data_IF_263562894185
#
_entry.id   IF_263562894185
#
_cell.length_a   1.000
_cell.length_b   1.000
_cell.length_c   1.000
_cell.angle_alpha   90.00
_cell.angle_beta   90.00
_cell.angle_gamma   90.00
#
_symmetry.space_group_name_H-M   'P 1'
#
loop_
_entity.id
_entity.type
_entity.pdbx_description
1 polymer ?
#
# COMPACT_ATOMS: atom_id res chain seq x y z
N UNK A 1 -35.34 -12.74 -6.63
CA UNK A 1 -34.22 -11.77 -5.67
C UNK A 1 -34.24 -12.50 -4.47
N UNK A 2 -35.21 -13.43 -3.54
CA UNK A 2 -34.97 -14.17 -2.89
C UNK A 2 -34.12 -14.87 -2.35
N UNK A 3 -33.68 -15.95 -3.96
CA UNK A 3 -33.10 -17.47 -3.63
C UNK A 3 -31.60 -16.18 -3.54
N UNK A 4 -31.44 -15.76 -4.46
CA UNK A 4 -29.79 -15.25 -4.16
C UNK A 4 -29.49 -14.53 -2.77
N UNK A 5 -30.68 -14.02 -1.86
CA UNK A 5 -30.51 -13.34 -0.88
C UNK A 5 -29.97 -14.51 0.13
N UNK A 6 -30.88 -15.23 0.19
CA UNK A 6 -30.54 -17.09 1.03
C UNK A 6 -29.60 -17.84 0.70
N UNK A 7 -29.04 -17.73 -0.40
CA UNK A 7 -27.56 -18.20 -0.40
C UNK A 7 -26.39 -17.33 -0.13
N UNK A 8 -26.66 -16.50 -0.21
CA UNK A 8 -25.87 -15.58 0.53
C UNK A 8 -25.44 -15.86 2.19
N UNK A 9 -27.15 -15.48 2.68
CA UNK A 9 -26.93 -16.00 4.29
C UNK A 9 -26.73 -17.49 4.40
N UNK A 10 -26.46 -18.50 3.38
CA UNK A 10 -26.23 -19.22 4.23
C UNK A 10 -24.52 -19.79 3.82
N UNK A 11 -24.00 -18.95 2.80
CA UNK A 11 -22.60 -18.96 2.91
C UNK A 11 -21.86 -18.19 3.94
N UNK A 12 -22.67 -16.78 4.46
CA UNK A 12 -22.27 -16.02 5.49
C UNK A 12 -22.29 -16.98 6.75
N UNK A 13 -23.64 -17.82 6.73
CA UNK A 13 -23.75 -18.96 8.19
C UNK A 13 -22.67 -19.60 8.46
N UNK A 14 -22.15 -20.57 6.93
CA UNK A 14 -21.22 -21.76 6.63
C UNK A 14 -20.11 -21.12 7.40
N UNK A 15 -19.67 -20.01 6.96
CA UNK A 15 -18.33 -19.12 6.83
C UNK A 15 -18.05 -18.37 8.66
N UNK A 16 -19.12 -18.37 9.31
CA UNK A 16 -19.59 -18.04 10.51
C UNK A 16 -19.42 -19.19 11.29
N UNK A 17 -19.41 -20.81 11.28
CA UNK A 17 -19.07 -21.44 11.77
C UNK A 17 -17.89 -21.86 11.15
N UNK A 18 -16.75 -22.02 10.76
CA UNK A 18 -15.57 -22.39 9.98
C UNK A 18 -14.60 -22.38 11.97
N UNK A 19 -13.97 -23.48 12.08
CA UNK A 19 -12.81 -23.40 13.65
C UNK A 19 -11.91 -22.34 13.12
N UNK A 20 -12.54 -20.88 13.39
CA UNK A 20 -11.29 -19.51 13.39
C UNK A 20 -11.01 -19.28 14.83
N UNK A 21 -10.76 -18.70 15.51
CA UNK A 21 -10.42 -17.63 16.70
C UNK A 21 -11.47 -16.71 16.18
N UNK A 22 -11.93 -16.45 15.32
CA UNK A 22 -13.13 -15.13 15.25
C UNK A 22 -14.39 -15.77 16.07
N UNK A 23 -14.67 -17.19 15.31
CA UNK A 23 -15.80 -17.92 15.52
C UNK A 23 -16.07 -18.56 16.55
N UNK A 24 -14.65 -18.64 17.62
CA UNK A 24 -14.75 -18.74 18.69
C UNK A 24 -15.14 -18.03 19.45
N UNK A 25 -14.74 -16.33 19.48
CA UNK A 25 -14.94 -15.74 20.05
C UNK A 25 -16.21 -15.16 19.71
N UNK A 26 -17.10 -15.44 18.37
CA UNK A 26 -18.56 -14.96 18.73
C UNK A 26 -19.33 -16.34 19.01
N UNK A 27 -19.05 -17.59 19.14
CA UNK A 27 -19.31 -18.66 20.08
C UNK A 27 -19.62 -17.81 21.42
N UNK A 28 -18.21 -17.27 22.03
CA UNK A 28 -18.53 -17.15 23.53
C UNK A 28 -19.61 -15.85 23.59
N UNK A 29 -19.10 -14.82 22.79
CA UNK A 29 -20.42 -13.67 22.52
C UNK A 29 -22.25 -14.38 22.66
N UNK A 30 -22.33 -15.18 21.50
CA UNK A 30 -23.79 -16.30 21.37
C UNK A 30 -23.89 -16.96 22.71
N UNK A 31 -23.30 -16.78 23.33
CA UNK A 31 -23.34 -18.52 24.72
C UNK A 31 -24.10 -17.50 25.80
N UNK A 32 -23.11 -16.26 25.93
CA UNK A 32 -23.53 -15.29 26.60
C UNK A 32 -24.56 -14.42 26.40
N UNK A 33 -25.16 -13.93 25.53
CA UNK A 33 -26.31 -13.20 24.79
C UNK A 33 -27.38 -13.97 24.08
N UNK A 34 -27.35 -15.50 24.16
CA UNK A 34 -28.33 -15.94 23.54
C UNK A 34 -28.82 -15.41 21.84
N UNK A 35 -28.21 -14.52 21.56
CA UNK A 35 -28.41 -13.72 20.10
C UNK A 35 -27.82 -14.35 19.30
N UNK A 36 -28.61 -14.41 17.72
CA UNK A 36 -27.56 -15.48 16.82
C UNK A 36 -26.23 -14.71 16.56
N UNK A 37 -25.36 -15.61 15.95
CA UNK A 37 -24.03 -14.93 15.59
C UNK A 37 -24.51 -13.90 14.47
N UNK A 38 -24.83 -14.49 13.68
CA UNK A 38 -25.26 -13.74 12.44
C UNK A 38 -25.34 -12.54 12.51
N UNK A 39 -26.92 -12.31 13.39
CA UNK A 39 -27.08 -10.95 14.18
C UNK A 39 -26.03 -10.12 14.33
N UNK A 40 -25.13 -10.97 15.17
CA UNK A 40 -24.12 -10.66 16.05
C UNK A 40 -23.34 -10.07 15.33
N UNK A 41 -22.79 -10.57 14.23
CA UNK A 41 -22.09 -10.15 13.03
C UNK A 41 -22.21 -8.60 12.66
N UNK A 42 -23.40 -8.83 11.48
CA UNK A 42 -24.70 -7.68 11.41
C UNK A 42 -24.52 -6.52 12.10
N UNK A 43 -24.44 -6.87 13.43
CA UNK A 43 -24.48 -5.59 14.55
C UNK A 43 -23.10 -5.15 14.57
N UNK A 44 -22.09 -5.73 14.40
CA UNK A 44 -20.77 -5.15 14.32
C UNK A 44 -20.49 -4.71 13.03
N UNK A 45 -20.71 -5.54 12.01
CA UNK A 45 -20.56 -4.49 10.84
C UNK A 45 -20.97 -2.81 10.68
N UNK A 46 -22.36 -2.75 11.49
CA UNK A 46 -23.68 -2.02 11.56
C UNK A 46 -22.21 -0.72 12.29
N UNK A 47 -22.56 -0.94 13.57
CA UNK A 47 -21.51 -0.39 15.13
C UNK A 47 -20.01 0.13 13.81
N UNK A 48 -18.94 -1.00 13.42
CA UNK A 48 -17.87 -0.79 12.49
C UNK A 48 -18.39 0.40 11.57
N UNK A 49 -19.10 0.21 11.04
CA UNK A 49 -19.79 1.50 9.32
C UNK A 49 -20.35 2.77 10.29
N UNK A 50 -20.75 2.75 10.89
CA UNK A 50 -20.95 4.29 11.90
C UNK A 50 -19.89 4.72 12.64
N UNK A 51 -19.08 3.69 13.31
CA UNK A 51 -17.93 4.39 13.73
C UNK A 51 -16.97 4.99 12.83
N UNK A 52 -17.09 4.24 11.75
CA UNK A 52 -16.37 4.82 9.97
C UNK A 52 -16.77 6.36 9.76
N UNK A 53 -17.76 6.80 9.60
CA UNK A 53 -18.70 7.79 9.54
C UNK A 53 -18.55 8.71 10.78
N UNK A 54 -18.44 8.51 11.56
CA UNK A 54 -18.44 9.79 13.13
C UNK A 54 -17.15 9.58 13.71
N UNK A 55 -16.20 8.37 13.67
CA UNK A 55 -14.93 8.20 14.51
C UNK A 55 -13.48 8.84 13.84
N UNK A 56 -12.86 9.21 15.23
CA UNK A 56 -11.66 9.47 14.90
C UNK A 56 -10.57 8.90 13.89
N UNK A 57 -10.41 8.56 13.69
CA UNK A 57 -9.27 7.41 13.32
C UNK A 57 -9.22 6.78 12.11
N UNK A 58 -10.85 7.24 11.61
CA UNK A 58 -11.18 6.53 10.45
C UNK A 58 -10.07 6.27 9.31
N UNK A 59 -9.44 7.15 8.96
CA UNK A 59 -8.29 7.21 7.90
C UNK A 59 -7.62 6.34 8.04
N UNK A 60 -6.98 6.41 9.14
CA UNK A 60 -5.84 5.58 9.44
C UNK A 60 -6.27 4.05 9.30
N UNK A 61 -7.29 3.65 9.96
CA UNK A 61 -8.05 2.05 10.34
C UNK A 61 -8.41 2.05 8.59
N UNK A 62 -9.01 2.38 7.60
CA UNK A 62 -9.59 1.90 6.00
C UNK A 62 -7.91 1.96 5.87
N UNK A 63 -6.83 3.16 5.32
CA UNK A 63 -6.09 3.04 4.98
C UNK A 63 -4.67 1.57 5.35
N UNK A 64 -4.94 1.51 6.99
CA UNK A 64 -4.02 0.28 7.02
C UNK A 64 -5.00 -1.08 7.01
N UNK A 65 -6.51 -1.37 6.74
CA UNK A 65 -6.95 -2.15 5.91
C UNK A 65 -6.97 -2.40 4.16
N UNK A 66 -6.94 -1.34 3.80
CA UNK A 66 -6.41 -0.99 2.12
C UNK A 66 -5.32 -1.42 1.80
N UNK A 67 -4.32 -1.26 2.91
CA UNK A 67 -2.53 -1.79 2.89
C UNK A 67 -2.34 -3.32 3.17
N UNK A 68 -3.09 -3.56 4.41
CA UNK A 68 -2.18 -4.75 5.39
C UNK A 68 -2.81 -5.93 4.88
N UNK A 69 -4.22 -6.26 4.68
CA UNK A 69 -4.70 -7.16 3.75
C UNK A 69 -4.45 -7.83 2.03
N UNK A 70 -4.43 -6.64 1.42
CA UNK A 70 -3.39 -7.09 0.04
C UNK A 70 -2.06 -7.53 0.27
N UNK A 71 -1.22 -6.57 1.26
CA UNK A 71 -0.02 -7.06 1.42
C UNK A 71 0.40 -9.04 2.12
N UNK A 72 -0.34 -8.60 2.83
CA UNK A 72 -0.34 -10.83 3.21
C UNK A 72 -0.92 -11.59 2.07
N UNK A 73 -2.16 -11.03 1.95
CA UNK A 73 -2.44 -11.52 0.35
C UNK A 73 -1.34 -12.19 -1.13
N UNK A 74 -0.89 -10.93 -1.07
CA UNK A 74 0.59 -10.69 -1.99
C UNK A 74 1.39 -11.44 -1.57
N UNK A 75 1.93 -11.28 -0.32
CA UNK A 75 2.95 -12.44 -0.44
C UNK A 75 2.59 -13.85 0.42
N UNK A 76 0.93 -14.42 -0.22
CA UNK A 76 0.64 -15.52 0.29
C UNK A 76 0.70 -15.95 -1.80
N UNK A 77 0.62 -14.93 -2.74
CA UNK A 77 0.68 -15.34 -3.64
C UNK A 77 2.24 -15.54 -4.55
N UNK A 78 2.91 -14.47 -3.95
CA UNK A 78 4.34 -14.69 -4.31
C UNK A 78 4.93 -16.03 -3.52
N UNK A 79 4.13 -16.65 -2.58
CA UNK A 79 4.72 -18.23 -2.23
C UNK A 79 4.11 -19.09 -2.83
N UNK A 80 3.13 -18.67 -3.85
CA UNK A 80 2.28 -19.94 -4.52
C UNK A 80 2.96 -20.51 -5.73
N UNK A 81 2.33 -21.96 -6.21
CA UNK A 81 3.50 -21.91 -7.31
C UNK A 81 2.58 -21.53 -8.78
N UNK A 82 1.61 -20.73 -8.24
CA UNK A 82 0.43 -20.79 -9.76
C UNK A 82 0.60 -19.03 -9.43
N UNK A 83 1.25 -18.57 -10.86
CA UNK A 83 1.56 -17.24 -11.23
C UNK A 83 0.39 -15.98 -11.36
N UNK A 84 -0.96 -16.69 -11.61
CA UNK A 84 -2.52 -15.73 -12.14
C UNK A 84 -2.51 -15.10 -11.15
N UNK A 85 -2.39 -15.18 -9.84
CA UNK A 85 -2.82 -14.48 -8.27
C UNK A 85 -1.79 -13.32 -8.47
N UNK A 86 -0.38 -13.05 -9.03
CA UNK A 86 0.45 -11.76 -8.05
C UNK A 86 0.26 -11.07 -9.66
N UNK A 87 -0.28 -11.39 -10.79
CA UNK A 87 -0.95 -9.92 -11.99
C UNK A 87 -1.85 -9.19 -11.06
N UNK A 88 -3.28 -9.92 -10.40
CA UNK A 88 -4.19 -9.45 -10.12
C UNK A 88 -3.90 -8.03 -8.89
N UNK A 89 -2.66 -8.69 -7.67
CA UNK A 89 -2.33 -8.08 -6.31
C UNK A 89 -1.41 -7.15 -7.01
N UNK A 90 -0.83 -6.71 -8.16
CA UNK A 90 0.07 -5.67 -8.73
C UNK A 90 -1.05 -5.14 -9.42
N UNK A 91 -1.94 -4.86 -9.89
CA UNK A 91 -2.72 -4.18 -10.75
C UNK A 91 -3.54 -3.39 -9.52
N UNK A 92 -3.69 -4.22 -8.65
CA UNK A 92 -4.52 -3.54 -7.39
C UNK A 92 -3.73 -2.48 -6.86
N UNK A 93 -2.29 -2.87 -6.40
CA UNK A 93 -1.18 -1.95 -5.98
C UNK A 93 -1.09 -0.58 -6.66
N UNK A 94 -1.11 -0.52 -8.12
CA UNK A 94 -1.20 0.34 -9.56
C UNK A 94 -2.40 1.09 -9.01
N UNK A 95 -4.13 0.33 -8.80
CA UNK A 95 -4.91 1.10 -8.74
C UNK A 95 -5.41 1.94 -6.89
N UNK A 96 -4.50 1.57 -6.29
CA UNK A 96 -4.63 1.87 -4.87
C UNK A 96 -3.39 3.13 -4.58
N UNK A 97 -2.45 3.49 -6.00
CA UNK A 97 -1.67 4.27 -5.95
C UNK A 97 -2.11 5.51 -6.15
N UNK A 98 -2.86 5.09 -7.02
CA UNK A 98 -3.43 6.34 -8.32
C UNK A 98 -4.52 6.78 -7.38
N UNK A 99 -5.33 5.82 -6.44
CA UNK A 99 -6.55 6.28 -5.78
C UNK A 99 -5.52 7.41 -4.23
N UNK A 100 -5.04 6.77 -3.75
CA UNK A 100 -4.18 7.54 -2.68
C UNK A 100 -3.75 8.58 -3.29
N UNK A 101 -3.08 9.09 -4.49
CA UNK A 101 -2.69 10.35 -4.95
C UNK A 101 -4.28 11.50 -4.80
N UNK A 102 -5.02 10.66 -5.64
CA UNK A 102 -6.65 11.62 -5.82
C UNK A 102 -7.38 11.77 -4.40
N UNK A 103 -6.74 10.72 -3.60
CA UNK A 103 -7.36 10.67 -1.98
C UNK A 103 -6.74 11.83 -1.56
N UNK A 104 -5.76 12.23 -1.52
CA UNK A 104 -4.68 13.64 -1.22
C UNK A 104 -5.89 14.87 -1.28
N UNK A 105 -6.56 15.34 -2.75
CA UNK A 105 -7.14 16.40 -3.14
C UNK A 105 -8.35 15.96 -2.65
N UNK A 106 -9.14 14.80 -2.87
CA UNK A 106 -10.72 14.67 -1.87
C UNK A 106 -10.51 14.13 -0.15
N UNK A 107 -9.56 14.15 0.09
CA UNK A 107 -9.42 14.64 1.49
C UNK A 107 -9.78 15.86 2.01
N UNK A 108 -9.01 16.77 1.06
CA UNK A 108 -8.98 18.54 0.88
C UNK A 108 -10.52 18.63 1.30
N UNK A 109 -11.15 17.91 0.03
CA UNK A 109 -12.32 18.61 -0.60
C UNK A 109 -13.77 18.20 0.76
N UNK A 110 -13.55 17.06 0.61
CA UNK A 110 -14.78 15.78 1.11
C UNK A 110 -14.55 15.50 2.63
N UNK A 111 -13.77 15.87 3.64
CA UNK A 111 -13.15 15.30 4.70
C UNK A 111 -14.55 15.81 5.98
N UNK A 112 -15.43 16.95 5.48
CA UNK A 112 -15.98 16.87 6.27
C UNK A 112 -17.37 16.12 5.73
N UNK A 113 -17.38 15.42 5.11
CA UNK A 113 -18.57 14.69 4.30
C UNK A 113 -18.48 13.04 5.35
N UNK A 114 -19.93 12.65 6.01
CA UNK A 114 -19.62 11.74 7.26
C UNK A 114 -19.88 10.33 6.09
N UNK A 115 -19.66 10.44 5.18
CA UNK A 115 -20.24 8.89 4.59
C UNK A 115 -18.99 8.75 3.44
N UNK A 116 -17.38 9.37 3.58
CA UNK A 116 -16.53 9.44 2.52
C UNK A 116 -15.78 8.02 2.69
N UNK A 117 -15.36 8.06 4.39
CA UNK A 117 -14.20 6.86 4.85
C UNK A 117 -15.16 5.21 4.59
N UNK A 118 -16.40 5.63 4.83
CA UNK A 118 -17.04 4.28 4.11
C UNK A 118 -17.16 4.03 2.96
N UNK A 119 -17.41 5.37 2.02
CA UNK A 119 -17.45 4.95 0.50
C UNK A 119 -15.98 4.17 -0.04
N UNK A 120 -15.14 5.31 0.51
CA UNK A 120 -13.68 4.46 0.23
C UNK A 120 -13.60 3.34 0.80
N UNK A 121 -13.81 2.84 2.09
CA UNK A 121 -13.59 1.51 2.50
C UNK A 121 -14.25 0.67 1.57
N UNK A 122 -15.56 0.32 0.95
CA UNK A 122 -15.97 0.03 0.11
C UNK A 122 -15.37 -0.18 -1.36
N UNK A 123 -15.23 0.83 -1.69
CA UNK A 123 -14.42 1.10 -2.72
C UNK A 123 -13.24 -0.52 -3.17
N UNK A 124 -12.23 0.28 -2.17
CA UNK A 124 -10.88 -0.77 -1.12
C UNK A 124 -11.50 -2.35 -1.28
N UNK A 125 -12.46 -2.33 -0.79
CA UNK A 125 -12.88 -3.72 -0.42
C UNK A 125 -13.17 -3.95 -2.16
N UNK A 126 -14.31 -3.60 -3.13
CA UNK A 126 -13.87 -4.26 -4.31
C UNK A 126 -12.99 -4.54 -5.13
N UNK A 127 -11.78 -3.37 -4.80
CA UNK A 127 -10.94 -3.85 -5.50
C UNK A 127 -9.93 -5.06 -5.35
N UNK A 128 -10.08 -5.44 -3.59
CA UNK A 128 -9.61 -6.69 -3.35
C UNK A 128 -10.53 -7.93 -3.32
N UNK A 129 -11.57 -7.97 -3.92
CA UNK A 129 -12.19 -8.90 -3.62
C UNK A 129 -11.86 -9.92 -4.76
N UNK A 130 -11.90 -11.59 -4.69
CA UNK A 130 -11.61 -12.10 -5.63
C UNK A 130 -12.80 -12.68 -6.23
N UNK A 131 -13.77 -11.74 -6.75
CA UNK A 131 -14.56 -11.69 -7.90
C UNK A 131 -13.98 -11.60 -9.77
N UNK A 132 -15.04 -11.95 -10.26
CA UNK A 132 -14.78 -11.89 -12.03
C UNK A 132 -14.57 -10.58 -12.07
N UNK A 133 -15.80 -9.49 -11.64
CA UNK A 133 -16.09 -8.13 -11.53
C UNK A 133 -14.86 -7.48 -10.55
N UNK A 134 -13.78 -8.04 -10.88
CA UNK A 134 -12.56 -7.03 -9.59
C UNK A 134 -12.45 -5.82 -10.09
N UNK A 135 -12.45 -4.71 -8.94
CA UNK A 135 -12.46 -3.93 -8.81
C UNK A 135 -11.36 -2.61 -9.76
N UNK A 136 -10.35 -2.90 -9.30
CA UNK A 136 -8.70 -2.77 -9.67
C UNK A 136 -8.74 -3.67 -11.28
N UNK A 137 -8.99 -4.85 -11.80
CA UNK A 137 -9.04 -5.01 -12.78
C UNK A 137 -9.51 -3.72 -13.69
N UNK A 138 -11.13 -3.57 -13.57
CA UNK A 138 -12.01 -2.77 -13.94
C UNK A 138 -11.32 -1.33 -14.43
N UNK A 139 -11.05 -0.94 -13.18
CA UNK A 139 -10.19 0.75 -13.22
C UNK A 139 -8.81 0.75 -13.88
N UNK A 140 -8.26 -0.81 -14.27
CA UNK A 140 -6.84 -0.88 -14.35
C UNK A 140 -6.90 -0.56 -16.08
N UNK A 141 -8.03 -1.72 -16.56
CA UNK A 141 -8.10 -1.34 -17.82
C UNK A 141 -8.64 -0.24 -19.00
N UNK A 142 -9.95 0.39 -17.71
CA UNK A 142 -10.58 1.51 -18.71
C UNK A 142 -10.44 3.02 -18.86
N UNK A 143 -8.94 3.00 -17.68
CA UNK A 143 -8.77 4.24 -16.98
C UNK A 143 -7.30 4.45 -16.73
N UNK A 144 -6.48 3.42 -16.34
CA UNK A 144 -5.03 3.46 -16.18
C UNK A 144 -4.15 3.22 -17.20
N UNK A 145 -4.45 2.30 -17.56
CA UNK A 145 -3.90 1.46 -18.89
C UNK A 145 -3.77 2.56 -21.04
N UNK A 146 -5.14 3.20 -20.26
CA UNK A 146 -5.06 4.16 -21.43
C UNK A 146 -4.32 5.61 -21.66
N UNK A 147 -4.39 5.76 -20.26
CA UNK A 147 -3.83 7.26 -19.91
C UNK A 147 -1.99 6.52 -19.89
N UNK A 148 -1.84 6.04 -19.16
CA UNK A 148 -0.26 5.45 -19.07
C UNK A 148 0.30 5.36 -20.37
N UNK A 149 -0.36 4.52 -21.17
CA UNK A 149 0.18 4.33 -22.66
C UNK A 149 -0.23 5.37 -23.46
N UNK A 150 -0.47 6.05 -23.34
CA UNK A 150 -0.92 7.87 -24.26
C UNK A 150 0.38 8.82 -23.68
N UNK A 151 0.95 8.72 -22.44
CA UNK A 151 1.75 9.70 -22.03
C UNK A 151 3.30 9.00 -21.62
N UNK A 152 3.76 7.53 -22.28
CA UNK A 152 4.21 6.64 -22.23
C UNK A 152 5.67 7.37 -21.81
N UNK A 153 5.80 7.66 -23.32
CA UNK A 153 6.72 9.10 -23.88
C UNK A 153 7.89 9.50 -23.05
N UNK A 154 6.53 10.53 -22.30
CA UNK A 154 7.03 11.86 -21.44
C UNK A 154 6.98 10.90 -20.27
N UNK A 155 6.67 10.53 -19.68
CA UNK A 155 7.09 9.64 -18.43
C UNK A 155 8.17 9.00 -18.91
N UNK A 156 8.83 8.56 -19.55
CA UNK A 156 10.21 7.83 -19.92
C UNK A 156 11.02 8.76 -19.56
N UNK A 157 11.06 10.04 -20.29
CA UNK A 157 11.73 11.19 -20.52
C UNK A 157 12.19 11.89 -19.24
N UNK A 158 11.17 12.16 -18.54
CA UNK A 158 10.95 12.84 -16.66
C UNK A 158 12.25 11.41 -16.29
N UNK A 159 11.79 10.27 -16.22
CA UNK A 159 12.41 9.53 -15.69
C UNK A 159 14.01 9.52 -16.03
N UNK A 160 14.11 9.18 -17.31
CA UNK A 160 15.47 9.21 -17.71
C UNK A 160 16.42 10.70 -17.20
N UNK A 161 15.23 12.01 -17.28
CA UNK A 161 16.20 12.97 -16.96
C UNK A 161 16.28 12.76 -15.36
N UNK A 162 15.94 12.66 -14.35
CA UNK A 162 15.86 12.00 -12.89
C UNK A 162 17.06 11.46 -13.14
N UNK A 163 17.06 10.27 -14.02
CA UNK A 163 17.95 9.09 -13.08
C UNK A 163 19.43 9.91 -13.60
N UNK A 164 19.60 10.72 -14.86
CA UNK A 164 20.73 11.22 -14.86
C UNK A 164 21.09 12.42 -14.31
N UNK A 165 20.13 13.30 -13.83
CA UNK A 165 20.57 14.15 -12.60
C UNK A 165 21.11 13.23 -11.75
N UNK A 166 20.49 12.09 -11.25
CA UNK A 166 20.73 11.50 -10.00
C UNK A 166 22.32 10.63 -10.11
N UNK A 167 22.51 10.11 -10.97
CA UNK A 167 23.89 9.75 -11.56
C UNK A 167 25.07 10.73 -11.33
N UNK A 168 24.59 12.03 -12.62
CA UNK A 168 25.48 13.23 -11.95
C UNK A 168 25.91 13.63 -11.02
N UNK A 169 24.78 13.79 -9.68
CA UNK A 169 25.30 14.20 -8.66
C UNK A 169 25.99 13.15 -8.05
N UNK A 170 25.69 12.40 -8.15
CA UNK A 170 26.67 11.39 -6.94
C UNK A 170 27.95 11.20 -7.63
N UNK A 171 27.94 10.95 -8.95
CA UNK A 171 29.68 11.24 -9.67
C UNK A 171 29.98 12.29 -9.47
N UNK A 172 29.44 13.43 -9.13
CA UNK A 172 30.54 15.00 -8.40
C UNK A 172 30.74 14.48 -6.76
N UNK A 173 29.71 13.96 -6.31
CA UNK A 173 29.87 13.73 -4.72
C UNK A 173 30.71 12.41 -4.88
N UNK A 174 31.34 11.93 -5.46
CA UNK A 174 32.63 10.51 -5.57
C UNK A 174 33.64 11.45 -6.08
N UNK A 175 33.60 12.04 -7.02
CA UNK A 175 35.05 13.02 -7.60
C UNK A 175 35.65 14.06 -6.59
N UNK A 176 34.46 14.42 -5.60
CA UNK A 176 34.63 15.71 -5.06
C UNK A 176 35.35 14.83 -3.84
N UNK A 177 35.18 13.62 -3.01
CA UNK A 177 35.20 12.95 -1.91
C UNK A 177 36.69 12.28 -2.66
N UNK A 178 36.90 11.91 -3.55
CA UNK A 178 38.14 11.57 -4.09
C UNK A 178 39.37 12.61 -4.01
N UNK A 179 38.97 13.33 -4.46
CA UNK A 179 39.74 14.85 -4.54
C UNK A 179 40.31 15.20 -3.39
N UNK A 180 39.12 14.97 -2.47
CA UNK A 180 39.62 15.54 -1.10
C UNK A 180 40.52 14.90 -0.18
N UNK A 181 40.59 13.47 -0.47
CA UNK A 181 41.19 12.21 0.10
C UNK A 181 42.67 12.57 -0.64
N UNK A 182 42.60 12.60 -1.91
CA UNK A 182 43.97 12.54 -2.03
C UNK A 182 44.69 13.79 -2.19
N UNK A 183 44.03 15.23 -1.75
CA UNK A 183 44.56 16.28 -1.14
C UNK A 183 45.07 16.23 0.22
N UNK A 184 43.96 15.58 0.89
CA UNK A 184 44.64 14.94 2.17
C UNK A 184 46.02 14.22 2.16
N UNK A 185 46.13 13.19 1.51
CA UNK A 185 47.44 12.29 1.24
C UNK A 185 48.25 13.53 0.84
N UNK A 186 48.21 14.12 -0.20
CA UNK A 186 49.31 15.00 -0.49
C UNK A 186 49.92 15.66 0.19
N UNK A 187 49.18 16.75 1.34
CA UNK A 187 49.50 17.53 2.42
C UNK A 187 50.17 16.20 3.03
N UNK A 188 49.89 15.43 3.69
CA UNK A 188 50.62 14.44 4.64
C UNK A 188 52.06 14.51 4.17
N UNK A 189 51.97 14.00 2.45
CA UNK A 189 53.43 13.40 2.01
C UNK A 189 54.34 15.01 2.04
N UNK A 190 54.00 15.85 1.66
CA UNK A 190 54.54 17.30 1.86
C UNK A 190 55.45 17.61 3.56
N UNK A 191 54.50 17.13 4.73
CA UNK A 191 54.74 17.57 6.04
C UNK A 191 55.89 16.71 6.55
N UNK A 192 55.72 15.24 5.99
CA UNK A 192 56.63 14.22 5.99
C UNK A 192 58.28 14.40 5.65
N UNK A 193 58.76 14.88 4.30
CA UNK A 193 59.23 15.84 3.47
C UNK A 193 59.89 16.79 4.35
N UNK A 194 59.24 17.73 4.73
CA UNK A 194 59.54 18.47 5.10
C UNK A 194 60.67 18.42 6.79
N UNK A 195 59.74 17.64 7.52
CA UNK A 195 60.19 16.98 8.65
C UNK A 195 61.64 16.07 8.76
N UNK A 196 61.34 15.66 7.36
CA UNK A 196 62.81 15.11 6.94
C UNK A 196 64.31 15.44 6.23
N UNK A 197 63.61 16.86 5.82
CA UNK A 197 64.55 17.70 5.32
C UNK A 197 65.56 18.55 6.50
N UNK A 198 64.18 19.20 7.66
CA UNK A 198 65.05 19.79 9.42
C UNK A 198 65.89 19.05 9.58
N UNK A 199 65.24 17.44 9.35
CA UNK A 199 66.47 16.50 10.53
C UNK A 199 67.84 16.29 9.95
N UNK A 200 68.20 16.14 8.43
CA UNK A 200 69.24 16.43 7.70
C UNK A 200 70.03 17.95 8.16
N UNK A 201 69.36 18.89 8.20
CA UNK A 201 70.27 20.23 8.22
C UNK A 201 70.71 20.41 10.32
N UNK A 202 70.22 19.13 10.64
CA UNK A 202 70.57 19.67 12.42
C UNK A 202 71.76 18.52 12.18
#
# INVERSE_FOLDING_TARGET
MTAKIQHYKEELNNFLHQDNAFVSALAKVEEKTKVNRLNIFLGAIGLFSLYLIFGYGAALIVNALGAIYPAYASVKAVESVTKDDDTQWLIYWIVYAVFTVVEYFSDFLFSWFPFYFLTKLIFLVWCMAPISANGSMVVYHRFIKPFVVKHQAEFDEVLNEASSVASSAANQAMEQAKNEALNQYVKQQQQEAEEEEDKKDM
#
